data_IF_242675281423
#
_entry.id   IF_242675281423
#
_cell.length_a   1.000
_cell.length_b   1.000
_cell.length_c   1.000
_cell.angle_alpha   90.00
_cell.angle_beta   90.00
_cell.angle_gamma   90.00
#
_symmetry.space_group_name_H-M   'P 1'
#
loop_
_entity.id
_entity.type
_entity.pdbx_description
1 polymer ?
#
# COMPACT_ATOMS: atom_id res chain seq x y z
N UNK A 1 -36.26 -2.44 -45.40
CA UNK A 1 -36.84 -3.05 -46.76
C UNK A 1 -38.53 -2.44 -46.64
N UNK A 2 -38.98 -1.68 -47.19
CA UNK A 2 -40.51 -1.92 -48.09
C UNK A 2 -41.50 -1.49 -47.19
N UNK A 3 -41.89 -0.06 -47.51
CA UNK A 3 -43.10 0.60 -47.32
C UNK A 3 -43.03 1.90 -47.80
N UNK A 4 -42.39 2.64 -49.35
CA UNK A 4 -42.97 3.34 -49.67
C UNK A 4 -43.92 3.00 -50.56
N UNK A 5 -45.02 3.51 -50.71
CA UNK A 5 -45.65 2.98 -52.34
C UNK A 5 -47.63 3.04 -51.33
N UNK A 6 -47.86 4.16 -51.56
CA UNK A 6 -49.25 4.95 -51.68
C UNK A 6 -49.58 5.70 -51.97
N UNK A 7 -48.75 7.10 -51.33
CA UNK A 7 -48.82 8.19 -51.81
C UNK A 7 -49.10 8.95 -53.29
N UNK A 8 -48.10 8.33 -54.10
CA UNK A 8 -48.14 8.88 -55.60
C UNK A 8 -49.56 8.84 -56.56
N UNK A 9 -50.49 7.89 -56.09
CA UNK A 9 -51.57 7.65 -57.38
C UNK A 9 -52.58 8.52 -56.96
N UNK A 10 -52.76 9.54 -56.60
CA UNK A 10 -53.79 10.15 -56.19
C UNK A 10 -54.16 11.51 -56.44
N UNK A 11 -52.76 11.92 -56.82
CA UNK A 11 -52.53 13.83 -57.71
C UNK A 11 -52.55 13.37 -59.67
N UNK A 12 -52.75 12.48 -60.01
CA UNK A 12 -52.76 12.15 -61.37
C UNK A 12 -54.86 11.87 -61.96
N UNK A 13 -55.20 12.21 -61.44
CA UNK A 13 -56.92 11.59 -62.16
C UNK A 13 -57.88 12.84 -61.97
N UNK A 14 -57.13 14.11 -61.33
CA UNK A 14 -58.14 15.26 -61.58
C UNK A 14 -58.05 16.49 -62.66
N UNK A 15 -57.17 15.77 -63.62
CA UNK A 15 -56.83 16.80 -65.11
C UNK A 15 -57.63 16.24 -66.10
N UNK A 16 -58.67 15.36 -66.03
CA UNK A 16 -59.04 14.59 -67.52
C UNK A 16 -60.70 15.03 -67.43
N UNK A 17 -60.94 16.00 -67.04
CA UNK A 17 -62.72 16.09 -67.31
C UNK A 17 -63.21 17.76 -67.09
N UNK A 18 -62.58 18.24 -68.19
CA UNK A 18 -63.30 19.85 -68.62
C UNK A 18 -62.98 20.00 -70.05
N UNK A 19 -63.46 19.15 -70.74
CA UNK A 19 -63.55 19.79 -72.33
C UNK A 19 -64.00 18.88 -73.01
N UNK A 20 -65.59 19.81 -73.35
CA UNK A 20 -66.73 19.59 -74.18
C UNK A 20 -68.31 20.19 -73.55
N UNK A 21 -68.35 21.64 -73.51
CA UNK A 21 -69.76 21.72 -74.29
C UNK A 21 -69.72 23.37 -74.44
N UNK A 22 -69.21 23.56 -75.95
CA UNK A 22 -69.50 24.36 -76.44
C UNK A 22 -70.80 25.24 -76.57
N UNK A 23 -70.68 26.91 -77.58
CA UNK A 23 -71.39 27.42 -77.68
C UNK A 23 -72.05 28.95 -77.04
N UNK A 24 -71.50 30.08 -77.38
CA UNK A 24 -72.40 31.10 -77.28
C UNK A 24 -72.75 31.81 -76.02
N UNK A 25 -72.26 32.75 -75.50
CA UNK A 25 -72.66 33.78 -75.38
C UNK A 25 -71.67 35.03 -75.30
N UNK A 26 -71.65 36.13 -76.14
CA UNK A 26 -70.78 37.52 -75.76
C UNK A 26 -71.44 37.83 -74.55
N UNK A 27 -70.62 38.02 -73.43
CA UNK A 27 -71.06 39.53 -72.18
C UNK A 27 -69.46 39.51 -71.45
N UNK A 28 -69.38 40.92 -71.57
CA UNK A 28 -67.77 41.54 -71.23
C UNK A 28 -67.53 40.70 -69.50
N UNK A 29 -66.07 40.57 -69.35
CA UNK A 29 -65.70 40.23 -68.28
C UNK A 29 -65.51 39.15 -67.45
N UNK A 30 -65.52 37.64 -68.24
CA UNK A 30 -65.11 36.25 -67.18
C UNK A 30 -63.87 36.43 -67.25
N UNK A 31 -62.52 37.38 -67.91
CA UNK A 31 -61.23 37.24 -67.52
C UNK A 31 -60.57 38.14 -66.43
N UNK A 32 -61.45 39.12 -66.21
CA UNK A 32 -60.94 39.31 -64.69
C UNK A 32 -61.70 38.79 -63.86
N UNK A 33 -62.43 38.20 -63.57
CA UNK A 33 -63.02 37.23 -62.23
C UNK A 33 -62.02 35.86 -62.48
N UNK A 34 -61.62 35.30 -63.85
CA UNK A 34 -60.66 34.65 -63.48
C UNK A 34 -59.54 34.44 -63.31
N UNK A 35 -59.05 36.14 -63.50
CA UNK A 35 -57.80 36.34 -63.68
C UNK A 35 -57.60 36.59 -61.65
N UNK A 36 -58.84 37.27 -60.85
CA UNK A 36 -58.63 37.65 -59.39
C UNK A 36 -58.93 36.00 -58.73
N UNK A 37 -59.56 35.21 -59.51
CA UNK A 37 -59.60 33.40 -58.61
C UNK A 37 -58.42 33.14 -58.95
N UNK A 38 -57.73 33.31 -60.16
CA UNK A 38 -56.29 32.37 -60.29
C UNK A 38 -55.20 33.01 -59.52
N UNK A 39 -55.57 34.81 -59.24
CA UNK A 39 -54.22 35.34 -58.36
C UNK A 39 -54.64 35.10 -57.01
N UNK A 40 -56.12 34.93 -56.27
CA UNK A 40 -56.68 34.63 -55.46
C UNK A 40 -56.15 33.38 -54.46
N UNK A 41 -55.74 32.24 -56.02
CA UNK A 41 -55.62 30.53 -55.66
C UNK A 41 -53.87 30.79 -55.48
N UNK A 42 -53.27 31.72 -56.42
CA UNK A 42 -51.54 31.97 -55.98
C UNK A 42 -51.48 32.44 -54.48
N UNK A 43 -52.17 33.42 -54.12
CA UNK A 43 -51.99 34.41 -52.72
C UNK A 43 -52.14 33.07 -51.88
N UNK A 44 -53.44 32.22 -52.05
CA UNK A 44 -53.26 31.24 -51.00
C UNK A 44 -52.49 30.41 -50.89
N UNK A 45 -52.36 29.90 -52.41
CA UNK A 45 -51.28 28.37 -51.97
C UNK A 45 -50.02 28.92 -51.44
N UNK A 46 -49.44 30.43 -52.23
CA UNK A 46 -48.26 31.12 -51.35
C UNK A 46 -48.52 31.31 -49.75
N UNK A 47 -49.79 31.45 -49.19
CA UNK A 47 -49.85 31.55 -47.88
C UNK A 47 -49.70 29.95 -47.18
N UNK A 48 -50.29 28.95 -48.00
CA UNK A 48 -50.11 27.88 -47.50
C UNK A 48 -48.70 27.36 -47.52
N UNK A 49 -48.23 27.46 -48.37
CA UNK A 49 -46.48 26.90 -48.53
C UNK A 49 -45.92 27.69 -47.56
N UNK A 50 -45.61 29.09 -47.25
CA UNK A 50 -45.35 29.52 -45.77
C UNK A 50 -45.86 29.06 -44.91
N UNK A 51 -46.61 28.58 -44.38
CA UNK A 51 -46.92 27.73 -43.34
C UNK A 51 -46.53 26.10 -43.36
N UNK A 52 -46.33 25.24 -44.45
CA UNK A 52 -45.42 24.04 -44.67
C UNK A 52 -44.11 24.33 -44.07
N UNK A 53 -43.42 25.32 -45.13
CA UNK A 53 -42.22 25.77 -44.68
C UNK A 53 -42.02 25.97 -43.65
N UNK A 54 -42.81 27.04 -42.66
CA UNK A 54 -42.64 27.23 -40.82
C UNK A 54 -42.71 25.99 -40.27
N UNK A 55 -43.66 24.97 -40.83
CA UNK A 55 -43.82 24.14 -39.94
C UNK A 55 -42.20 22.67 -40.08
N UNK A 56 -42.11 22.67 -41.41
CA UNK A 56 -40.90 22.15 -41.79
C UNK A 56 -39.76 22.64 -40.84
N UNK A 57 -39.31 24.06 -40.61
CA UNK A 57 -38.53 24.43 -40.13
C UNK A 57 -38.81 23.85 -38.64
N UNK A 58 -39.77 24.43 -37.94
CA UNK A 58 -40.22 23.80 -36.27
C UNK A 58 -40.10 22.07 -35.87
N UNK A 59 -40.08 21.50 -37.46
CA UNK A 59 -40.28 20.07 -37.20
C UNK A 59 -38.04 20.00 -37.49
N UNK A 60 -37.55 20.55 -38.62
CA UNK A 60 -36.32 20.23 -37.71
C UNK A 60 -35.48 20.62 -36.69
N UNK A 61 -36.16 21.79 -36.53
CA UNK A 61 -35.63 22.62 -34.87
C UNK A 61 -35.46 21.43 -33.37
N UNK A 62 -36.95 21.14 -33.50
CA UNK A 62 -37.43 20.05 -32.89
C UNK A 62 -36.96 18.47 -33.21
N UNK A 63 -36.78 18.35 -34.05
CA UNK A 63 -35.39 17.00 -34.46
C UNK A 63 -34.11 17.02 -33.90
N UNK A 64 -33.56 17.94 -34.15
CA UNK A 64 -32.34 18.95 -33.51
C UNK A 64 -32.37 19.23 -31.82
N UNK A 65 -33.25 19.99 -31.50
CA UNK A 65 -33.69 19.96 -29.66
C UNK A 65 -33.74 18.10 -29.39
N UNK A 66 -34.22 17.74 -30.17
CA UNK A 66 -34.69 16.18 -29.24
C UNK A 66 -33.52 15.33 -29.50
N UNK A 67 -32.50 15.51 -30.41
CA UNK A 67 -31.15 14.95 -30.47
C UNK A 67 -30.66 15.27 -29.07
N UNK A 68 -30.22 16.56 -29.47
CA UNK A 68 -29.47 17.40 -28.18
C UNK A 68 -29.63 16.96 -26.70
N UNK A 69 -31.04 16.53 -26.38
CA UNK A 69 -31.40 16.46 -24.78
C UNK A 69 -31.62 14.91 -24.78
N UNK A 70 -31.82 14.18 -25.90
CA UNK A 70 -31.13 12.66 -25.91
C UNK A 70 -30.07 12.59 -25.47
N UNK A 71 -28.69 13.03 -26.71
CA UNK A 71 -27.31 13.03 -26.03
C UNK A 71 -27.08 13.37 -24.83
N UNK A 72 -28.02 14.45 -24.91
CA UNK A 72 -27.21 15.22 -23.00
C UNK A 72 -28.20 13.70 -21.63
N UNK A 73 -28.95 13.55 -21.74
CA UNK A 73 -29.84 12.59 -20.98
C UNK A 73 -28.47 11.59 -21.21
N UNK A 74 -28.40 10.50 -22.15
CA UNK A 74 -26.71 9.31 -21.99
C UNK A 74 -25.90 9.45 -21.25
N UNK A 75 -25.60 11.37 -21.76
CA UNK A 75 -24.08 11.61 -21.27
C UNK A 75 -24.76 11.73 -19.74
N UNK A 76 -25.60 12.43 -19.25
CA UNK A 76 -25.93 12.45 -17.57
C UNK A 76 -26.18 11.38 -16.93
N UNK A 77 -27.13 10.21 -18.03
CA UNK A 77 -26.99 8.99 -16.91
C UNK A 77 -25.93 7.97 -16.83
N UNK A 78 -24.60 8.03 -18.15
CA UNK A 78 -23.63 7.46 -17.72
C UNK A 78 -22.47 7.80 -16.82
N UNK A 79 -22.62 9.55 -16.28
CA UNK A 79 -21.92 10.30 -15.41
C UNK A 79 -22.86 9.91 -14.20
N UNK A 80 -23.95 9.68 -14.32
CA UNK A 80 -24.77 9.34 -12.61
C UNK A 80 -24.38 7.78 -12.67
N UNK A 81 -24.53 6.88 -13.48
CA UNK A 81 -23.90 5.42 -13.22
C UNK A 81 -22.32 5.54 -12.82
N UNK A 82 -21.92 6.09 -13.11
CA UNK A 82 -20.35 6.06 -12.69
C UNK A 82 -20.17 6.54 -11.20
N UNK A 83 -21.00 7.98 -10.69
CA UNK A 83 -21.02 8.48 -9.66
C UNK A 83 -21.39 7.37 -8.86
N UNK A 84 -22.44 6.39 -9.19
CA UNK A 84 -23.16 5.53 -8.24
C UNK A 84 -21.88 4.13 -7.94
N UNK A 85 -20.92 3.93 -8.78
CA UNK A 85 -20.14 2.83 -8.40
C UNK A 85 -19.31 3.57 -8.11
N UNK A 86 -18.34 4.86 -8.06
CA UNK A 86 -18.13 5.28 -7.08
C UNK A 86 -18.32 5.86 -5.59
N UNK A 87 -19.81 5.81 -5.25
CA UNK A 87 -20.04 5.77 -3.83
C UNK A 87 -20.13 4.77 -3.62
N UNK A 88 -20.82 3.84 -4.09
CA UNK A 88 -20.93 2.38 -3.40
C UNK A 88 -19.25 1.59 -2.77
N UNK A 89 -17.97 2.46 -3.88
CA UNK A 89 -16.63 1.78 -3.53
C UNK A 89 -16.14 2.49 -1.97
N UNK A 90 -16.84 3.88 -2.09
CA UNK A 90 -16.71 4.67 -1.23
C UNK A 90 -17.08 4.21 0.06
N UNK A 91 -18.23 3.50 0.00
CA UNK A 91 -19.38 2.84 1.50
C UNK A 91 -18.64 1.91 1.60
N UNK A 92 -18.28 1.28 0.45
CA UNK A 92 -17.40 -0.30 1.14
C UNK A 92 -15.73 -0.30 1.74
N UNK A 93 -15.11 0.64 1.07
CA UNK A 93 -14.02 0.93 1.96
C UNK A 93 -14.17 1.86 3.25
N UNK A 94 -15.06 2.60 3.58
CA UNK A 94 -15.98 3.32 4.92
C UNK A 94 -15.78 1.89 5.53
N UNK A 95 -16.67 0.67 5.42
CA UNK A 95 -17.10 -0.06 6.43
C UNK A 95 -15.60 -0.90 6.44
N UNK A 96 -14.83 -0.84 5.39
CA UNK A 96 -13.53 -1.73 5.81
C UNK A 96 -12.64 -1.22 7.02
N UNK A 97 -12.20 0.34 6.59
CA UNK A 97 -12.06 0.89 7.58
C UNK A 97 -12.48 0.99 9.09
N UNK A 98 -13.65 0.91 9.05
CA UNK A 98 -14.45 1.41 10.55
C UNK A 98 -13.98 -0.44 10.77
N UNK A 99 -14.40 -1.55 10.61
CA UNK A 99 -14.03 -2.89 11.04
C UNK A 99 -12.22 -2.89 11.39
N UNK A 100 -11.69 -2.21 10.51
CA UNK A 100 -10.12 -2.22 11.02
C UNK A 100 -9.69 -1.24 12.40
N UNK A 101 -10.64 -0.11 12.47
CA UNK A 101 -11.10 0.86 13.49
C UNK A 101 -11.01 -0.24 15.07
N UNK A 102 -12.24 -0.70 14.97
CA UNK A 102 -13.06 -1.88 15.81
C UNK A 102 -11.67 -3.13 16.33
N UNK A 103 -11.16 -3.34 15.54
CA UNK A 103 -10.27 -4.21 15.86
C UNK A 103 -8.66 -3.61 16.53
N UNK A 104 -8.09 -2.46 16.57
CA UNK A 104 -7.28 -1.47 16.50
C UNK A 104 -7.20 -1.91 18.30
N UNK A 105 -8.60 -1.25 18.70
CA UNK A 105 -8.23 -1.33 20.72
C UNK A 105 -8.27 -3.08 20.81
N UNK A 106 -8.85 -4.02 20.50
CA UNK A 106 -8.49 -5.70 20.64
C UNK A 106 -7.10 -5.97 19.96
N UNK A 107 -6.19 -5.46 19.26
CA UNK A 107 -4.74 -5.62 19.03
C UNK A 107 -4.70 -4.70 20.14
N UNK A 108 -4.48 -3.65 20.67
CA UNK A 108 -3.50 -3.17 21.01
C UNK A 108 -4.01 -3.40 22.99
N UNK A 109 -5.36 -4.32 22.95
CA UNK A 109 -5.06 -4.99 24.63
C UNK A 109 -4.48 -6.47 24.48
N UNK A 110 -3.87 -7.04 23.18
CA UNK A 110 -3.27 -8.34 23.05
C UNK A 110 -1.33 -7.54 23.00
N UNK A 111 -1.02 -6.74 22.28
CA UNK A 111 -0.13 -6.55 21.77
C UNK A 111 1.01 -5.96 22.98
N UNK A 112 -0.03 -5.05 24.13
CA UNK A 112 0.78 -3.84 24.88
C UNK A 112 1.74 -4.90 26.03
N UNK A 113 0.58 -5.94 26.42
CA UNK A 113 1.04 -6.78 27.64
C UNK A 113 1.89 -7.68 26.56
N UNK A 114 1.96 -8.13 25.65
CA UNK A 114 2.98 -9.09 24.81
C UNK A 114 4.37 -7.85 25.06
N UNK A 115 4.87 -6.96 24.47
CA UNK A 115 5.89 -6.31 24.61
C UNK A 115 6.71 -6.04 26.09
N UNK A 116 5.76 -5.86 27.14
CA UNK A 116 6.28 -5.74 28.25
C UNK A 116 6.80 -7.17 29.05
N UNK A 117 6.16 -8.48 28.80
CA UNK A 117 6.43 -9.70 28.57
C UNK A 117 7.87 -9.42 27.87
N UNK A 118 7.78 -9.55 26.58
CA UNK A 118 9.52 -9.99 25.99
C UNK A 118 9.96 -8.87 26.33
N UNK A 119 10.07 -7.36 26.72
CA UNK A 119 11.58 -6.86 27.40
C UNK A 119 11.87 -7.52 28.47
N UNK A 120 10.58 -7.59 29.63
CA UNK A 120 11.45 -8.48 31.09
C UNK A 120 11.76 -9.88 30.33
N UNK A 121 11.22 -10.63 29.56
CA UNK A 121 11.88 -11.96 29.35
C UNK A 121 13.60 -11.45 28.64
N UNK A 122 13.99 -10.27 28.09
CA UNK A 122 15.24 -10.22 27.19
C UNK A 122 16.22 -9.82 28.44
N UNK A 123 15.93 -8.92 28.88
CA UNK A 123 16.16 -8.40 30.66
C UNK A 123 16.96 -9.74 31.60
N UNK A 124 16.24 -10.61 31.44
CA UNK A 124 16.15 -11.96 32.08
C UNK A 124 17.07 -12.72 31.47
N UNK A 125 17.30 -12.82 30.22
CA UNK A 125 18.27 -13.83 29.47
C UNK A 125 19.60 -12.67 29.20
N UNK A 126 19.74 -11.66 29.36
CA UNK A 126 20.92 -10.66 29.47
C UNK A 126 21.34 -11.01 30.85
N UNK A 127 20.68 -11.31 31.70
CA UNK A 127 21.24 -11.43 33.33
C UNK A 127 21.92 -13.06 33.32
N UNK A 128 21.49 -13.32 32.46
CA UNK A 128 21.66 -14.80 32.46
C UNK A 128 22.69 -15.55 31.76
N UNK A 129 22.64 -14.66 30.56
CA UNK A 129 23.76 -15.37 29.72
C UNK A 129 25.34 -14.70 30.10
N UNK A 130 26.10 -14.74 29.14
CA UNK A 130 27.91 -14.24 29.01
C UNK A 130 27.86 -12.84 29.50
N UNK A 131 29.36 -12.75 30.09
CA UNK A 131 29.04 -11.12 30.78
C UNK A 131 29.53 -10.76 30.09
N UNK A 132 29.54 -10.33 28.27
CA UNK A 132 29.86 -9.66 27.49
C UNK A 132 29.25 -8.61 27.08
N UNK A 133 29.41 -7.70 26.90
CA UNK A 133 28.97 -6.25 26.33
C UNK A 133 27.86 -5.79 27.61
N UNK A 134 28.06 -6.23 28.52
CA UNK A 134 26.95 -6.05 29.70
C UNK A 134 26.23 -4.74 30.09
N UNK A 135 27.27 -3.78 29.89
CA UNK A 135 26.62 -2.65 29.91
C UNK A 135 26.02 -1.99 28.76
N UNK A 136 25.82 -2.15 27.73
CA UNK A 136 25.60 -1.80 26.18
C UNK A 136 24.50 -2.32 26.36
N UNK A 137 24.37 -3.85 26.32
CA UNK A 137 23.06 -4.24 26.74
C UNK A 137 22.06 -4.15 27.82
N UNK A 138 22.57 -4.28 28.99
CA UNK A 138 21.93 -3.27 30.41
C UNK A 138 20.75 -2.20 29.74
N UNK A 139 21.52 -1.24 28.72
CA UNK A 139 21.07 -0.07 28.95
C UNK A 139 20.03 0.25 27.35
N UNK A 140 20.22 -1.03 26.68
CA UNK A 140 19.54 -0.94 25.55
C UNK A 140 18.19 -1.41 26.02
N UNK A 141 18.13 -2.61 27.28
CA UNK A 141 16.86 -3.29 27.75
C UNK A 141 16.21 -1.98 28.95
N UNK A 142 17.03 -1.18 29.81
CA UNK A 142 16.47 -0.18 30.39
C UNK A 142 16.31 1.18 28.93
N UNK A 143 16.48 1.27 28.08
CA UNK A 143 15.74 2.39 27.12
C UNK A 143 14.41 1.78 26.29
N UNK A 144 14.63 0.36 26.66
CA UNK A 144 13.36 0.06 25.58
C UNK A 144 12.15 -0.03 27.00
N UNK A 145 12.70 -0.26 28.53
CA UNK A 145 11.68 0.07 29.69
C UNK A 145 11.32 1.30 29.94
N UNK A 146 11.97 2.44 29.55
CA UNK A 146 11.76 3.77 29.37
C UNK A 146 10.59 4.29 27.89
N UNK A 147 11.23 3.29 26.39
CA UNK A 147 9.72 3.51 25.79
C UNK A 147 8.96 3.09 25.79
N UNK A 148 8.36 1.90 26.17
CA UNK A 148 6.83 1.08 26.53
C UNK A 148 6.33 2.30 27.18
N UNK A 149 6.84 2.92 27.99
CA UNK A 149 6.14 4.04 28.97
C UNK A 149 5.78 5.30 28.35
N UNK A 150 5.96 5.62 27.18
CA UNK A 150 6.27 6.44 26.43
C UNK A 150 5.36 7.22 25.75
N UNK A 151 4.66 8.28 25.96
CA UNK A 151 3.26 8.35 25.20
C UNK A 151 3.67 8.89 23.63
N UNK A 152 4.50 9.51 22.97
CA UNK A 152 5.19 9.90 21.90
C UNK A 152 5.45 8.98 20.74
N UNK A 153 5.71 7.97 21.38
CA UNK A 153 6.50 7.13 20.31
C UNK A 153 5.07 5.90 19.92
N UNK A 154 4.83 5.65 18.56
CA UNK A 154 3.84 4.97 17.96
C UNK A 154 4.06 3.43 18.53
N UNK A 155 2.76 2.17 18.78
CA UNK A 155 2.62 1.54 19.11
C UNK A 155 3.25 0.29 18.23
N UNK A 156 3.88 0.50 16.94
CA UNK A 156 4.22 -0.09 16.14
C UNK A 156 5.83 0.24 16.11
N UNK A 157 5.86 1.35 16.09
CA UNK A 157 7.39 1.82 15.93
C UNK A 157 8.34 0.65 17.55
N UNK A 158 7.36 0.73 18.85
CA UNK A 158 7.43 0.67 19.91
C UNK A 158 8.42 -1.73 19.59
N UNK A 159 6.89 -1.71 19.31
CA UNK A 159 7.42 -3.72 18.91
C UNK A 159 8.77 -3.23 18.20
N UNK A 160 8.36 -2.73 16.91
CA UNK A 160 9.77 -3.32 16.26
C UNK A 160 11.37 -2.48 16.28
N UNK A 161 11.01 -1.64 17.50
CA UNK A 161 12.80 -1.75 18.28
C UNK A 161 12.50 -2.58 19.55
N UNK A 162 11.59 -3.51 19.31
CA UNK A 162 12.32 -4.25 20.65
C UNK A 162 12.38 -5.40 20.17
N UNK A 163 11.47 -5.90 18.46
CA UNK A 163 12.59 -6.92 17.61
C UNK A 163 13.74 -6.48 17.09
N UNK A 164 14.35 -5.09 17.29
CA UNK A 164 15.55 -4.93 16.50
C UNK A 164 16.45 -5.57 17.91
N UNK A 165 16.20 -5.08 18.74
CA UNK A 165 16.93 -5.50 19.96
C UNK A 165 17.32 -7.29 20.31
N UNK A 166 15.93 -7.90 19.69
CA UNK A 166 15.74 -9.36 20.14
C UNK A 166 16.77 -9.87 18.74
N UNK A 167 16.72 -8.79 17.29
CA UNK A 167 17.88 -9.53 16.14
C UNK A 167 19.20 -9.24 16.96
N UNK A 168 19.73 -8.10 17.64
CA UNK A 168 21.30 -7.78 17.52
C UNK A 168 21.80 -9.05 18.88
N UNK A 169 20.16 -9.45 20.09
CA UNK A 169 21.11 -10.19 20.74
C UNK A 169 20.87 -12.00 19.75
N UNK A 170 20.06 -12.06 18.76
CA UNK A 170 20.44 -13.47 18.04
C UNK A 170 21.55 -13.13 17.61
N UNK A 171 21.72 -12.20 16.93
CA UNK A 171 23.43 -11.89 16.38
C UNK A 171 24.57 -12.30 17.00
N UNK A 172 24.34 -11.69 18.13
CA UNK A 172 25.80 -12.13 19.02
C UNK A 172 26.03 -13.24 19.50
N UNK A 173 24.78 -14.24 18.59
CA UNK A 173 24.73 -15.76 19.45
C UNK A 173 25.85 -16.50 18.00
N UNK A 174 25.55 -15.90 16.83
CA UNK A 174 26.53 -15.99 15.57
C UNK A 174 27.69 -15.46 15.43
N UNK A 175 28.12 -14.19 15.99
CA UNK A 175 29.25 -13.59 16.02
C UNK A 175 30.23 -13.96 16.52
N UNK A 176 31.61 -13.40 15.79
CA UNK A 176 32.63 -13.70 16.76
C UNK A 176 33.39 -12.46 16.77
N UNK A 177 33.34 -12.03 18.02
CA UNK A 177 33.82 -10.73 18.54
C UNK A 177 35.35 -10.05 19.44
N UNK A 178 35.63 -9.45 19.37
CA UNK A 178 36.54 -9.18 20.42
C UNK A 178 36.81 -7.56 20.74
N UNK A 179 36.72 -7.48 22.52
CA UNK A 179 36.54 -6.40 22.44
C UNK A 179 38.01 -6.44 23.65
N UNK A 180 38.96 -4.99 23.75
CA UNK A 180 39.50 -5.04 24.56
C UNK A 180 39.04 -4.47 26.38
N UNK A 181 39.55 -4.70 27.05
CA UNK A 181 38.74 -4.32 28.58
C UNK A 181 39.93 -4.90 29.20
N UNK A 182 39.77 -4.26 30.94
CA UNK A 182 39.67 -4.97 32.17
C UNK A 182 39.34 -6.19 32.59
N UNK A 183 40.72 -7.10 33.18
CA UNK A 183 39.97 -8.00 33.49
C UNK A 183 40.25 -8.38 35.63
N UNK A 184 39.94 -7.88 35.95
CA UNK A 184 39.84 -8.40 37.36
C UNK A 184 40.13 -9.79 38.17
N UNK A 185 40.98 -9.99 38.31
CA UNK A 185 41.88 -11.56 39.03
C UNK A 185 42.45 -11.05 40.35
N UNK A 186 41.00 -11.49 40.58
CA UNK A 186 41.59 -11.43 42.80
C UNK A 186 41.93 -10.21 43.32
N UNK A 187 41.27 -8.87 42.42
CA UNK A 187 41.64 -7.49 43.21
C UNK A 187 43.11 -6.93 42.33
N UNK A 188 43.56 -8.12 41.23
CA UNK A 188 44.72 -7.07 40.11
C UNK A 188 43.54 -6.80 38.95
N UNK A 189 43.74 -6.01 38.17
CA UNK A 189 43.12 -5.61 37.12
C UNK A 189 44.44 -5.85 36.10
N UNK A 190 44.23 -6.65 35.07
CA UNK A 190 44.49 -7.11 34.01
C UNK A 190 43.93 -6.34 32.66
N UNK A 191 44.93 -5.72 32.19
CA UNK A 191 44.28 -5.18 30.26
C UNK A 191 44.45 -6.95 29.54
N UNK A 192 43.34 -6.92 28.93
CA UNK A 192 42.76 -8.21 28.50
C UNK A 192 41.93 -8.20 26.57
N UNK A 193 41.92 -8.69 25.97
CA UNK A 193 40.84 -9.29 24.90
C UNK A 193 39.80 -9.79 25.29
N UNK A 194 38.94 -9.57 25.17
CA UNK A 194 37.92 -10.81 25.36
C UNK A 194 37.03 -11.01 24.29
N UNK A 195 37.58 -12.10 23.89
CA UNK A 195 37.24 -12.89 22.55
C UNK A 195 35.55 -13.89 23.20
N UNK A 196 34.49 -13.70 22.42
CA UNK A 196 33.22 -14.08 22.02
C UNK A 196 33.39 -15.01 21.12
N UNK A 197 33.05 -16.82 21.63
CA UNK A 197 32.80 -16.94 20.35
C UNK A 197 31.07 -17.65 20.40
N UNK A 198 30.50 -16.48 19.85
CA UNK A 198 28.91 -16.68 19.75
C UNK A 198 28.38 -16.43 21.18
N UNK A 199 27.78 -17.27 21.63
CA UNK A 199 27.08 -17.51 23.07
C UNK A 199 27.84 -18.87 23.46
N UNK A 200 28.69 -19.33 22.75
CA UNK A 200 29.04 -20.63 23.05
C UNK A 200 30.28 -20.47 24.62
N UNK A 201 31.18 -19.69 24.03
CA UNK A 201 32.33 -19.64 24.98
C UNK A 201 32.95 -18.10 25.03
N UNK A 202 33.51 -17.65 26.13
CA UNK A 202 34.38 -16.29 26.45
C UNK A 202 35.30 -16.69 26.78
N UNK A 203 36.71 -15.98 26.26
CA UNK A 203 37.80 -16.23 27.18
C UNK A 203 38.08 -14.28 27.22
N UNK A 204 38.94 -14.53 27.63
CA UNK A 204 40.22 -13.52 27.93
C UNK A 204 41.92 -13.49 27.91
N UNK A 205 42.51 -13.32 27.11
CA UNK A 205 43.76 -13.65 26.89
C UNK A 205 44.25 -11.86 27.11
N UNK A 206 45.76 -11.99 27.84
CA UNK A 206 46.62 -10.62 27.75
C UNK A 206 46.93 -9.89 26.59
N UNK A 207 47.26 -8.81 26.85
CA UNK A 207 47.71 -8.37 25.69
C UNK A 207 49.24 -8.87 24.93
N UNK A 208 49.70 -9.46 26.56
CA UNK A 208 51.66 -10.21 25.69
C UNK A 208 50.83 -11.10 25.22
N UNK A 209 49.60 -11.95 25.49
CA UNK A 209 49.22 -13.20 24.55
C UNK A 209 49.86 -14.58 25.39
N UNK A 210 50.52 -14.17 26.82
CA UNK A 210 51.25 -15.39 27.49
C UNK A 210 49.90 -16.23 28.58
N UNK A 211 48.84 -15.36 28.57
CA UNK A 211 48.34 -15.68 29.99
C UNK A 211 46.64 -15.69 29.33
N UNK A 212 45.58 -16.89 29.39
CA UNK A 212 44.53 -16.63 28.70
C UNK A 212 43.50 -17.36 30.01
N UNK A 213 42.40 -17.00 30.05
CA UNK A 213 41.15 -17.53 30.76
C UNK A 213 39.84 -17.69 29.99
N UNK A 214 39.00 -18.42 30.64
CA UNK A 214 37.89 -18.82 29.84
C UNK A 214 37.31 -18.52 30.89
N UNK A 215 36.10 -18.23 30.88
CA UNK A 215 34.81 -17.79 31.75
C UNK A 215 33.81 -19.13 31.70
N UNK A 216 34.19 -19.58 32.98
CA UNK A 216 33.09 -20.68 33.60
C UNK A 216 31.51 -20.64 34.10
N UNK A 217 30.81 -20.31 33.26
CA UNK A 217 29.37 -20.24 33.64
C UNK A 217 28.80 -20.89 34.84
N UNK A 218 28.96 -22.24 34.73
CA UNK A 218 28.80 -22.57 36.47
C UNK A 218 28.83 -21.99 37.77
N UNK A 219 30.25 -21.45 37.64
CA UNK A 219 31.06 -20.82 38.75
C UNK A 219 31.10 -19.74 38.58
N UNK A 220 30.55 -18.77 37.63
CA UNK A 220 30.87 -17.19 36.81
C UNK A 220 32.14 -17.04 37.48
N UNK A 221 33.17 -17.99 37.23
CA UNK A 221 34.40 -17.54 37.29
C UNK A 221 35.34 -17.61 36.45
N UNK A 222 36.68 -16.43 36.07
CA UNK A 222 37.20 -16.98 35.20
C UNK A 222 38.48 -17.41 35.59
N UNK A 223 38.63 -18.94 35.31
CA UNK A 223 39.39 -19.92 34.82
C UNK A 223 40.43 -20.33 33.94
N UNK A 224 41.82 -20.37 34.91
CA UNK A 224 42.96 -20.18 33.80
C UNK A 224 42.80 -21.18 32.54
N UNK A 225 43.37 -20.66 31.51
CA UNK A 225 42.86 -21.38 30.03
C UNK A 225 44.69 -22.17 29.93
N UNK A 226 44.82 -23.45 29.81
CA UNK A 226 46.36 -24.33 29.31
C UNK A 226 47.11 -23.41 28.25
N UNK A 227 48.19 -23.21 28.29
CA UNK A 227 48.95 -23.04 27.75
C UNK A 227 49.01 -23.72 26.09
N UNK A 228 48.73 -24.59 25.50
CA UNK A 228 48.70 -25.36 24.43
C UNK A 228 47.46 -24.93 23.87
N UNK A 229 46.23 -23.77 24.16
CA UNK A 229 45.42 -23.15 23.85
C UNK A 229 45.45 -21.73 23.26
N UNK A 230 47.01 -21.08 23.45
CA UNK A 230 46.96 -20.11 23.69
C UNK A 230 46.94 -19.33 22.20
N UNK A 231 48.28 -20.43 21.34
CA UNK A 231 47.97 -20.13 19.95
C UNK A 231 46.80 -19.63 19.37
N UNK A 232 45.98 -21.05 19.45
CA UNK A 232 44.96 -20.84 18.98
C UNK A 232 43.88 -19.74 19.13
N UNK A 233 43.47 -19.41 20.43
CA UNK A 233 42.94 -18.45 20.89
C UNK A 233 43.71 -17.10 20.00
N UNK A 234 44.79 -16.89 19.95
CA UNK A 234 45.63 -15.84 19.30
C UNK A 234 44.80 -15.73 17.94
N UNK A 235 45.14 -16.61 17.25
CA UNK A 235 44.36 -17.33 15.88
C UNK A 235 43.52 -16.77 15.70
N UNK A 236 42.36 -17.01 16.81
CA UNK A 236 40.73 -16.87 16.88
C UNK A 236 40.73 -15.69 16.95
N UNK A 237 41.18 -14.45 17.59
CA UNK A 237 41.63 -12.82 18.08
C UNK A 237 41.96 -12.06 16.68
N UNK A 238 43.35 -12.51 16.15
CA UNK A 238 43.11 -11.62 15.05
C UNK A 238 42.30 -12.23 14.08
N UNK A 239 41.63 -13.33 13.69
CA UNK A 239 40.54 -13.37 12.40
C UNK A 239 39.36 -12.37 13.04
N UNK A 240 38.90 -12.60 13.93
CA UNK A 240 37.83 -11.63 14.25
C UNK A 240 38.17 -10.19 14.53
N UNK A 241 39.29 -9.28 14.40
CA UNK A 241 39.79 -8.29 14.41
C UNK A 241 40.17 -8.21 12.48
N UNK A 242 39.76 -9.26 11.85
CA UNK A 242 40.49 -9.26 10.49
C UNK A 242 41.00 -8.93 9.90
N UNK A 243 42.32 -9.15 11.27
CA UNK A 243 43.96 -9.28 10.84
C UNK A 243 44.62 -10.21 10.46
N UNK A 244 43.46 -11.36 9.86
CA UNK A 244 43.96 -12.67 9.23
C UNK A 244 42.83 -13.37 8.20
N UNK A 245 43.33 -14.37 7.95
CA UNK A 245 42.62 -15.06 6.64
C UNK A 245 41.51 -15.97 7.78
N UNK A 246 40.11 -16.38 7.27
CA UNK A 246 39.51 -17.57 7.99
C UNK A 246 40.13 -18.68 7.55
N UNK A 247 40.35 -19.08 9.32
CA UNK A 247 40.85 -20.25 8.91
C UNK A 247 40.45 -21.13 10.40
N UNK A 248 40.83 -22.51 10.53
CA UNK A 248 39.89 -23.17 11.51
C UNK A 248 40.95 -23.19 12.64
N UNK A 249 40.44 -23.18 13.76
CA UNK A 249 41.15 -22.71 14.90
C UNK A 249 40.41 -24.06 15.95
N UNK A 250 40.93 -24.41 17.38
CA UNK A 250 40.75 -25.57 17.93
C UNK A 250 40.80 -24.41 19.49
N UNK A 251 39.52 -24.78 20.44
CA UNK A 251 39.25 -24.28 21.33
C UNK A 251 38.17 -25.23 22.56
N UNK A 252 39.00 -25.13 23.67
CA UNK A 252 37.87 -25.71 24.95
C UNK A 252 36.81 -24.89 24.76
N UNK A 253 35.44 -25.69 24.44
CA UNK A 253 34.08 -25.36 25.21
C UNK A 253 33.45 -26.02 26.15
N UNK A 254 33.09 -25.10 27.19
CA UNK A 254 32.29 -25.70 28.37
C UNK A 254 30.99 -26.84 28.00
N UNK A 255 31.43 -28.03 28.52
CA UNK A 255 30.41 -28.98 28.56
C UNK A 255 28.87 -28.60 28.37
N UNK A 256 28.03 -29.14 27.54
CA UNK A 256 26.82 -28.82 26.78
C UNK A 256 26.26 -29.26 28.44
N UNK A 257 25.38 -28.48 28.85
CA UNK A 257 24.10 -28.66 30.18
C UNK A 257 23.09 -30.18 29.81
N UNK A 258 23.30 -31.24 30.29
CA UNK A 258 22.08 -31.98 30.12
C UNK A 258 21.17 -32.08 30.61
N UNK A 259 20.31 -31.49 29.30
CA UNK A 259 19.13 -31.58 28.80
C UNK A 259 18.18 -32.19 29.91
N UNK A 260 17.28 -31.19 31.12
CA UNK A 260 16.42 -32.08 31.86
C UNK A 260 15.25 -31.93 31.33
#
# INVERSE_FOLDING_TARGET
MSKVSNKTKIATALIGALALAGSNLVIADPLSDVQNADSKIHTEAAASQKKVDKYFDQAQDMLFEYGSVADERESLKSYNDYVASLVADQEATMKLIQDDINGVDALRQGVVPLMFKMVDALEQFVALDLPFNTEVRTERVENLKKLLNSAEVTLAEKYRLILDAYSIEREYGAAIAVKSGKLDLNGKEVLVDFFNLGRVALYAQSLDGKSAWMYNEETKAWEPLADSHLRELTKGIRIARKQGAPDLFSLPIPAAEAAQ
#
